data_IF_545961005382
#
_entry.id   IF_545961005382
#
_cell.length_a   1.000
_cell.length_b   1.000
_cell.length_c   1.000
_cell.angle_alpha   90.00
_cell.angle_beta   90.00
_cell.angle_gamma   90.00
#
_symmetry.space_group_name_H-M   'P 1'
#
loop_
_entity.id
_entity.type
_entity.pdbx_description
1 polymer ?
#
# COMPACT_ATOMS: atom_id res chain seq x y z
N UNK A 1 39.79 43.29 -4.23
CA UNK A 1 38.42 43.82 -4.65
C UNK A 1 37.75 42.26 -5.40
N UNK A 2 37.60 41.69 -4.35
CA UNK A 2 36.62 40.32 -4.58
C UNK A 2 35.14 40.12 -4.17
N UNK A 3 34.35 40.35 -5.87
CA UNK A 3 33.27 40.86 -5.75
C UNK A 3 32.16 39.07 -5.25
N UNK A 4 31.75 38.60 -4.37
CA UNK A 4 30.89 37.68 -3.90
C UNK A 4 29.49 37.87 -4.11
N UNK A 5 29.32 37.27 -5.47
CA UNK A 5 27.58 37.30 -5.78
C UNK A 5 27.36 35.81 -6.02
N UNK A 6 27.28 34.99 -4.76
CA UNK A 6 26.77 33.38 -4.75
C UNK A 6 26.06 33.29 -3.65
N UNK A 7 25.34 34.18 -3.36
CA UNK A 7 24.46 33.13 -2.12
C UNK A 7 22.88 33.20 -2.55
N UNK A 8 22.42 33.82 -3.65
CA UNK A 8 21.09 33.84 -3.77
C UNK A 8 19.99 32.69 -4.24
N UNK A 9 21.06 31.88 -5.57
CA UNK A 9 20.75 30.53 -5.94
C UNK A 9 20.32 29.38 -4.95
N UNK A 10 20.88 29.13 -3.88
CA UNK A 10 20.65 28.23 -2.94
C UNK A 10 19.63 27.52 -2.27
N UNK A 11 18.62 28.75 -2.15
CA UNK A 11 17.45 28.70 -1.41
C UNK A 11 16.58 28.08 -2.03
N UNK A 12 15.84 27.89 -3.77
CA UNK A 12 15.03 27.78 -4.10
C UNK A 12 15.99 25.72 -4.37
N UNK A 13 17.08 25.38 -4.16
CA UNK A 13 17.49 24.25 -4.43
C UNK A 13 16.93 23.31 -3.34
N UNK A 14 17.08 22.93 -1.97
CA UNK A 14 16.72 22.94 -0.94
C UNK A 14 14.99 22.56 -0.53
N UNK A 15 13.51 23.40 -1.07
CA UNK A 15 12.51 23.04 -0.92
C UNK A 15 12.13 22.06 -1.84
N UNK A 16 13.04 22.13 -3.27
CA UNK A 16 12.55 20.65 -4.17
C UNK A 16 12.98 19.47 -3.55
N UNK A 17 14.11 19.18 -3.12
CA UNK A 17 14.84 18.01 -2.21
C UNK A 17 13.88 17.66 -1.25
N UNK A 18 13.24 18.71 -1.17
CA UNK A 18 12.45 17.85 0.25
C UNK A 18 11.24 17.40 -0.02
N UNK A 19 10.68 18.07 -1.10
CA UNK A 19 9.08 17.46 -1.12
C UNK A 19 9.52 16.38 -2.75
N UNK A 20 10.57 15.74 -2.99
CA UNK A 20 10.99 14.94 -3.56
C UNK A 20 10.49 13.61 -2.90
N UNK A 21 11.08 13.37 -1.53
CA UNK A 21 11.32 12.60 -0.69
C UNK A 21 10.35 12.43 -0.47
N UNK A 22 9.12 12.86 0.05
CA UNK A 22 7.90 12.20 0.14
C UNK A 22 6.75 11.65 -0.45
N UNK A 23 7.13 11.94 -2.00
CA UNK A 23 6.58 11.04 -3.14
C UNK A 23 7.31 10.21 -3.38
N UNK A 24 8.50 9.41 -3.18
CA UNK A 24 9.24 8.16 -3.31
C UNK A 24 8.89 7.76 -1.98
N UNK A 25 8.14 7.85 -0.71
CA UNK A 25 8.20 7.10 0.76
C UNK A 25 6.61 6.53 0.15
N UNK A 26 5.74 7.34 -0.64
CA UNK A 26 4.14 6.62 -0.33
C UNK A 26 4.52 5.28 -1.37
N UNK A 27 5.36 5.55 -2.60
CA UNK A 27 5.47 4.13 -3.25
C UNK A 27 6.54 2.94 -2.84
N UNK A 28 6.66 3.21 -1.79
CA UNK A 28 7.60 2.24 -0.98
C UNK A 28 6.83 1.52 -0.09
N UNK A 29 6.08 2.06 0.76
CA UNK A 29 4.98 1.68 1.77
C UNK A 29 3.74 0.44 0.95
N UNK A 30 3.56 1.29 -0.15
CA UNK A 30 2.94 0.43 -0.78
C UNK A 30 3.55 -0.55 -1.10
N UNK A 31 4.23 -0.68 -1.83
CA UNK A 31 5.40 -2.34 -2.62
C UNK A 31 5.56 -2.87 -1.21
N UNK A 32 5.93 -2.75 -0.13
CA UNK A 32 6.15 -3.59 1.10
C UNK A 32 4.42 -3.85 1.68
N UNK A 33 3.96 -3.17 1.84
CA UNK A 33 2.47 -3.43 2.21
C UNK A 33 1.89 -4.92 1.50
N UNK A 34 1.88 -4.69 -0.06
CA UNK A 34 1.51 -5.86 -1.18
C UNK A 34 2.44 -6.79 -0.68
N UNK A 35 3.83 -6.42 -0.85
CA UNK A 35 4.65 -7.99 -0.42
C UNK A 35 4.10 -8.88 0.87
N UNK A 36 4.07 -8.19 1.77
CA UNK A 36 3.15 -8.42 2.94
C UNK A 36 2.66 -9.47 2.75
N UNK A 37 1.57 -8.72 1.91
CA UNK A 37 0.31 -9.94 1.74
C UNK A 37 0.61 -11.27 0.59
N UNK A 38 0.90 -10.64 -0.38
CA UNK A 38 1.36 -11.28 -1.04
C UNK A 38 2.01 -12.77 -0.94
N UNK A 39 3.02 -12.50 0.32
CA UNK A 39 3.96 -13.62 0.74
C UNK A 39 2.92 -14.03 2.36
N UNK A 40 1.68 -13.68 2.41
CA UNK A 40 1.27 -14.52 3.02
C UNK A 40 -0.05 -15.27 2.18
N UNK A 41 -0.35 -14.64 1.18
CA UNK A 41 -1.15 -15.52 0.37
C UNK A 41 -0.79 -16.72 -0.13
N UNK A 42 0.76 -16.56 -0.74
CA UNK A 42 1.43 -17.47 -1.40
C UNK A 42 1.75 -18.90 -0.28
N UNK A 43 1.86 -18.23 0.60
CA UNK A 43 2.07 -19.37 2.06
C UNK A 43 0.97 -19.65 2.29
N UNK A 44 -0.32 -19.49 2.20
CA UNK A 44 -1.48 -19.98 2.05
C UNK A 44 -1.62 -21.03 0.76
N UNK A 45 -1.15 -21.10 -0.33
CA UNK A 45 -1.42 -21.61 -1.82
C UNK A 45 -1.77 -20.95 -2.59
N UNK A 46 -2.03 -19.60 -2.63
CA UNK A 46 -2.18 -18.69 -4.03
C UNK A 46 -1.23 -19.27 -4.84
N UNK A 47 -1.32 -19.02 -6.28
CA UNK A 47 -0.43 -19.09 -7.17
C UNK A 47 -0.54 -18.28 -7.73
N UNK A 48 -1.30 -16.87 -7.97
CA UNK A 48 -1.03 -15.74 -8.72
C UNK A 48 -1.70 -14.41 -7.34
N UNK A 49 -1.09 -13.86 -7.45
CA UNK A 49 -1.85 -12.55 -6.46
C UNK A 49 -1.74 -11.24 -7.42
N UNK A 50 -2.66 -10.54 -7.73
CA UNK A 50 -2.98 -9.43 -8.05
C UNK A 50 -2.98 -8.35 -7.26
N UNK A 51 -2.02 -7.77 -6.91
CA UNK A 51 -2.49 -5.77 -6.21
C UNK A 51 -3.23 -5.14 -6.85
N UNK A 52 -4.24 -4.65 -5.84
CA UNK A 52 -5.44 -3.69 -6.35
C UNK A 52 -4.91 -1.73 -5.85
N UNK A 53 -6.27 -1.77 -4.74
CA UNK A 53 -5.82 -0.23 -4.13
C UNK A 53 -4.58 -0.79 -3.20
N UNK A 54 -4.17 0.60 -2.68
CA UNK A 54 -3.44 0.97 -1.38
C UNK A 54 -4.19 2.07 -0.75
N UNK A 55 -4.82 2.14 0.45
CA UNK A 55 -5.10 3.86 0.96
C UNK A 55 -4.59 3.84 2.25
N UNK A 56 -3.57 4.89 3.01
CA UNK A 56 -3.22 4.97 4.07
C UNK A 56 -3.94 6.45 4.31
N UNK A 57 -4.03 6.82 5.73
CA UNK A 57 -4.30 8.35 5.99
C UNK A 57 -3.47 8.81 6.94
N UNK A 58 -3.06 10.26 6.33
CA UNK A 58 -2.44 11.34 7.89
C UNK A 58 -2.99 11.25 9.69
N UNK A 59 -3.57 10.72 9.32
CA UNK A 59 -4.49 10.43 11.43
C UNK A 59 -3.39 9.29 11.56
N UNK A 60 -3.98 8.28 10.78
CA UNK A 60 -3.65 6.55 11.13
C UNK A 60 -2.38 5.85 10.38
N UNK A 61 -0.95 6.64 10.11
CA UNK A 61 0.33 6.52 9.48
C UNK A 61 0.78 4.72 9.30
N UNK A 62 0.14 4.43 10.69
CA UNK A 62 0.16 3.15 10.66
C UNK A 62 -0.41 2.04 10.26
N UNK A 63 -1.71 2.70 9.87
CA UNK A 63 -2.30 1.68 9.44
C UNK A 63 -3.14 1.76 7.80
N UNK A 64 -3.33 0.36 6.95
CA UNK A 64 -3.22 0.57 5.29
C UNK A 64 -4.28 -0.40 5.04
N UNK A 65 -5.19 -0.09 4.56
CA UNK A 65 -6.46 -0.90 3.58
C UNK A 65 -5.72 -1.03 1.86
N UNK A 66 -5.77 -2.49 1.92
CA UNK A 66 -4.89 -3.43 0.44
C UNK A 66 -5.91 -4.31 0.06
N UNK A 67 -6.20 -3.77 -1.25
CA UNK A 67 -6.97 -5.36 -2.06
C UNK A 67 -6.29 -5.66 -2.59
N UNK A 68 -6.30 -6.87 -3.02
CA UNK A 68 -5.85 -8.26 -3.71
C UNK A 68 -6.56 -8.89 -4.51
N UNK A 69 -6.53 -9.58 -5.61
CA UNK A 69 -6.98 -10.95 -6.25
C UNK A 69 -6.07 -12.08 -6.12
N UNK A 70 -6.44 -13.09 -5.32
CA UNK A 70 -5.74 -14.16 -5.39
C UNK A 70 -6.20 -15.22 -6.32
N UNK A 71 -5.26 -15.85 -6.98
CA UNK A 71 -5.83 -16.94 -8.04
C UNK A 71 -5.39 -17.83 -7.23
N UNK A 72 -6.11 -19.20 -6.72
CA UNK A 72 -6.14 -20.31 -6.31
C UNK A 72 -5.99 -21.48 -7.07
N UNK A 73 -4.59 -23.03 -6.89
CA UNK A 73 -4.95 -23.88 -7.63
C UNK A 73 -5.66 -25.00 -8.15
N UNK A 74 -6.65 -24.24 -7.37
CA UNK A 74 -7.90 -25.21 -7.04
C UNK A 74 -9.39 -25.27 -8.26
N UNK A 75 -10.11 -25.93 -9.15
CA UNK A 75 -10.59 -25.30 -9.91
C UNK A 75 -12.21 -25.56 -9.48
N UNK A 76 -13.11 -24.46 -9.78
CA UNK A 76 -14.06 -24.50 -9.76
C UNK A 76 -15.18 -25.34 -10.64
N UNK A 77 -16.66 -25.20 -10.31
CA UNK A 77 -17.25 -25.96 -10.96
C UNK A 77 -17.32 -26.22 -12.51
N UNK A 78 -16.74 -25.05 -13.12
CA UNK A 78 -16.31 -24.80 -14.33
C UNK A 78 -14.79 -25.33 -14.52
N UNK A 79 -14.13 -25.85 -14.28
CA UNK A 79 -12.90 -25.74 -14.33
C UNK A 79 -12.01 -25.07 -14.36
N UNK A 80 -12.13 -23.88 -14.28
CA UNK A 80 -11.08 -22.27 -13.88
C UNK A 80 -10.59 -22.37 -12.80
N UNK A 81 -9.76 -22.05 -12.45
CA UNK A 81 -8.93 -21.70 -11.45
C UNK A 81 -9.68 -20.81 -10.53
N UNK A 82 -9.78 -20.89 -9.87
CA UNK A 82 -10.53 -20.35 -8.51
C UNK A 82 -10.21 -18.67 -8.30
N UNK A 83 -10.99 -17.55 -8.59
CA UNK A 83 -10.41 -16.66 -7.96
C UNK A 83 -10.94 -15.85 -6.83
N UNK A 84 -10.51 -15.16 -5.94
CA UNK A 84 -10.94 -14.30 -4.80
C UNK A 84 -10.56 -13.14 -4.32
N UNK A 85 -11.11 -12.01 -4.60
CA UNK A 85 -11.27 -10.48 -4.04
C UNK A 85 -10.95 -10.58 -2.76
N UNK A 86 -9.97 -10.14 -2.19
CA UNK A 86 -9.65 -9.88 -0.68
C UNK A 86 -9.65 -8.45 -0.21
N UNK A 87 -9.74 -8.10 0.55
CA UNK A 87 -10.16 -6.75 1.40
C UNK A 87 -8.83 -7.17 2.73
N UNK A 88 -7.94 -6.20 3.41
CA UNK A 88 -7.12 -6.27 4.27
C UNK A 88 -6.83 -5.28 4.92
N UNK A 89 -7.11 -4.98 6.34
CA UNK A 89 -5.91 -4.23 7.14
C UNK A 89 -5.25 -4.46 7.65
N UNK A 90 -3.92 -3.78 6.98
CA UNK A 90 -2.71 -3.90 7.97
C UNK A 90 -2.75 -2.88 8.71
N UNK A 91 -0.88 -2.95 9.48
CA UNK A 91 -0.52 -2.33 10.42
C UNK A 91 0.55 -2.23 10.89
N UNK A 92 1.27 -1.25 10.41
CA UNK A 92 3.07 -1.26 11.25
C UNK A 92 3.06 -2.15 12.34
N UNK A 93 4.32 -2.85 12.42
CA UNK A 93 4.99 -3.39 13.51
C UNK A 93 6.37 -2.74 13.18
N UNK A 94 7.09 -1.82 13.32
CA UNK A 94 8.54 -1.47 13.02
C UNK A 94 8.40 -1.24 12.00
N UNK A 95 8.97 -1.66 10.71
CA UNK A 95 9.45 -1.74 9.46
C UNK A 95 8.52 -2.16 8.77
N UNK A 96 7.72 -3.68 9.08
CA UNK A 96 7.25 -4.41 8.27
C UNK A 96 5.64 -4.13 8.91
N UNK A 97 4.54 -4.81 7.44
CA UNK A 97 3.34 -4.21 7.43
C UNK A 97 3.05 -5.77 7.94
N UNK A 98 2.30 -5.59 8.47
CA UNK A 98 1.04 -7.35 8.90
C UNK A 98 -0.29 -7.21 8.79
N UNK A 99 -0.89 -8.28 8.87
CA UNK A 99 -2.36 -8.02 8.30
C UNK A 99 -2.54 -8.25 9.57
N UNK A 100 -3.88 -7.12 9.90
CA UNK A 100 -4.40 -7.24 11.45
C UNK A 100 -5.67 -7.67 10.88
N UNK A 101 -6.75 -7.53 10.13
CA UNK A 101 -7.87 -8.30 10.29
C UNK A 101 -8.42 -8.67 8.38
N UNK A 102 -9.31 -8.90 7.73
CA UNK A 102 -9.73 -9.00 6.97
C UNK A 102 -11.13 -8.40 7.11
N UNK A 103 -11.12 -7.57 5.46
CA UNK A 103 -12.20 -6.59 5.22
C UNK A 103 -13.56 -7.09 4.21
N UNK A 104 -13.80 -5.96 3.90
CA UNK A 104 -14.73 -6.70 2.89
C UNK A 104 -14.02 -5.70 1.84
N UNK A 105 -13.66 -6.50 0.74
CA UNK A 105 -13.24 -6.26 -0.74
C UNK A 105 -14.01 -4.85 -1.17
N UNK A 106 -13.18 -3.88 -1.58
CA UNK A 106 -13.90 -2.92 -2.17
C UNK A 106 -12.61 -2.35 -2.98
N UNK A 107 -13.11 -1.37 -4.23
CA UNK A 107 -11.82 -0.77 -5.19
C UNK A 107 -12.48 0.82 -5.07
N UNK A 108 -13.28 1.46 -4.08
CA UNK A 108 -13.97 2.73 -4.00
C UNK A 108 -12.71 2.89 -2.98
N UNK A 109 -12.40 3.96 -2.83
CA UNK A 109 -10.91 4.57 -2.16
C UNK A 109 -11.90 5.49 -0.80
N UNK A 110 -13.18 5.91 -0.88
CA UNK A 110 -13.87 6.16 0.07
C UNK A 110 -14.73 5.08 0.62
N UNK A 111 -14.62 4.01 0.42
CA UNK A 111 -15.70 2.96 1.08
C UNK A 111 -14.21 2.69 1.63
N UNK A 112 -12.91 2.14 1.40
CA UNK A 112 -11.81 1.86 1.50
C UNK A 112 -10.95 2.56 3.23
N UNK A 113 -11.31 4.06 3.03
CA UNK A 113 -11.18 5.49 4.18
C UNK A 113 -12.21 4.40 5.24
N UNK A 114 -13.43 4.75 5.09
CA UNK A 114 -14.40 4.10 5.91
C UNK A 114 -14.40 2.86 6.94
N UNK A 115 -13.83 1.73 5.67
CA UNK A 115 -13.60 0.77 6.57
C UNK A 115 -11.82 0.45 7.67
N UNK A 116 -10.98 1.30 7.41
CA UNK A 116 -9.95 1.79 7.79
C UNK A 116 -10.34 2.29 9.09
N UNK A 117 -11.51 3.16 9.05
CA UNK A 117 -12.28 4.28 10.13
C UNK A 117 -12.70 3.08 11.23
N UNK A 118 -13.06 1.67 10.50
CA UNK A 118 -14.04 0.83 11.43
C UNK A 118 -15.65 1.08 11.17
N UNK A 119 -15.59 1.51 10.48
CA UNK A 119 -16.78 1.80 9.97
C UNK A 119 -17.38 0.65 8.98
N UNK A 120 -18.47 -0.61 9.38
CA UNK A 120 -18.86 -1.68 8.84
C UNK A 120 -19.91 -0.99 7.27
#
# INVERSE_FOLDING_TARGET
MFRAKSARLYRFSFVFILALSFLASCSRQEKEAFKSVEDFLKRAGAREVKTGIFVTRPDLPDEAYVTVVATWNFADAKGELQKESLGYILKKEGEAWKISRNVQFTEDKTKARELLEGKK
#
